data_IF_828547552773
#
_entry.id   IF_828547552773
#
_cell.length_a   1.000
_cell.length_b   1.000
_cell.length_c   1.000
_cell.angle_alpha   90.00
_cell.angle_beta   90.00
_cell.angle_gamma   90.00
#
_symmetry.space_group_name_H-M   'P 1'
#
loop_
_entity.id
_entity.type
_entity.pdbx_description
1 polymer ?
#
# COMPACT_ATOMS: atom_id res chain seq x y z
N UNK A 1 35.84 8.82 4.11
CA UNK A 1 34.89 9.13 3.44
C UNK A 1 33.58 8.40 3.80
N UNK A 2 32.06 8.53 4.08
CA UNK A 2 30.78 8.05 4.40
C UNK A 2 30.98 7.21 2.43
N UNK A 3 31.05 6.58 2.52
CA UNK A 3 30.09 5.34 1.06
C UNK A 3 28.44 5.94 1.58
N UNK A 4 28.03 7.29 0.62
CA UNK A 4 26.68 7.33 0.24
C UNK A 4 26.49 6.40 -1.15
N UNK A 5 26.46 5.44 -0.47
CA UNK A 5 25.49 4.33 -1.79
C UNK A 5 24.47 5.27 -1.98
N UNK A 6 24.46 5.64 -3.38
CA UNK A 6 23.09 6.41 -3.70
C UNK A 6 21.66 5.42 -3.19
N UNK A 7 21.41 6.47 -2.68
CA UNK A 7 20.07 5.50 -1.97
C UNK A 7 18.91 5.67 -2.48
N UNK A 8 18.14 4.84 -3.51
CA UNK A 8 16.83 5.19 -4.63
C UNK A 8 15.87 4.79 -3.19
N UNK A 9 14.82 5.23 -3.34
CA UNK A 9 13.13 5.38 -2.55
C UNK A 9 12.09 5.15 -3.33
N UNK A 10 11.16 4.21 -3.87
CA UNK A 10 10.32 4.12 -4.69
C UNK A 10 9.17 4.37 -3.50
N UNK A 11 7.85 5.50 -4.28
CA UNK A 11 7.02 5.41 -3.25
C UNK A 11 6.01 4.95 -4.34
N UNK A 12 4.94 4.08 -3.88
CA UNK A 12 3.77 3.18 -4.12
C UNK A 12 2.32 4.05 -3.82
N UNK A 13 1.82 4.20 -3.91
CA UNK A 13 0.43 5.07 -4.19
C UNK A 13 -0.89 3.72 -5.01
N UNK A 14 -1.18 2.69 -4.07
CA UNK A 14 -2.74 1.93 -4.80
C UNK A 14 -3.54 2.12 -5.08
N UNK A 15 -3.65 1.95 -6.21
CA UNK A 15 -5.38 2.07 -7.22
C UNK A 15 -6.25 1.53 -6.12
N UNK A 16 -7.36 1.87 -5.74
CA UNK A 16 -8.95 0.66 -5.43
C UNK A 16 -8.96 0.22 -6.17
N UNK A 17 -8.85 -0.15 -7.16
CA UNK A 17 -9.66 -1.03 -8.31
C UNK A 17 -8.63 -1.36 -9.63
N UNK A 18 -9.10 -2.20 -10.12
CA UNK A 18 -8.47 -2.42 -11.69
C UNK A 18 -8.84 -1.30 -12.83
N UNK A 19 -9.92 -0.58 -12.50
CA UNK A 19 -9.98 0.69 -13.61
C UNK A 19 -9.39 1.80 -13.27
N UNK A 20 -8.48 2.04 -12.26
CA UNK A 20 -7.89 3.05 -11.91
C UNK A 20 -6.83 3.17 -12.10
N UNK A 21 -5.54 3.72 -11.83
CA UNK A 21 -4.39 3.85 -12.25
C UNK A 21 -3.29 4.16 -10.75
N UNK A 22 -2.74 3.30 -10.36
CA UNK A 22 -1.83 3.46 -9.50
C UNK A 22 -0.63 4.10 -9.35
N UNK A 23 -0.23 5.49 -8.42
CA UNK A 23 1.05 6.10 -8.61
C UNK A 23 2.47 5.96 -8.72
N UNK A 24 3.52 6.05 -9.10
CA UNK A 24 4.90 5.91 -8.25
C UNK A 24 5.66 7.14 -8.47
N UNK A 25 6.64 7.12 -7.84
CA UNK A 25 7.50 8.10 -8.03
C UNK A 25 8.73 7.32 -7.28
N UNK A 26 9.71 7.68 -7.96
CA UNK A 26 11.31 7.19 -7.82
C UNK A 26 11.88 8.39 -7.54
N UNK A 27 12.72 8.22 -6.28
CA UNK A 27 13.64 9.47 -6.11
C UNK A 27 15.01 8.66 -6.13
N UNK A 28 16.25 9.51 -6.23
CA UNK A 28 17.22 9.60 -5.46
C UNK A 28 18.22 10.13 -4.86
N UNK A 29 18.16 9.85 -3.69
CA UNK A 29 18.02 10.93 -2.19
C UNK A 29 16.95 11.73 -2.08
N UNK A 30 16.97 13.32 -2.11
CA UNK A 30 15.90 13.70 -1.99
C UNK A 30 15.58 14.13 -3.30
N UNK A 31 15.75 13.67 -4.69
CA UNK A 31 15.18 14.22 -6.04
C UNK A 31 14.85 13.18 -6.48
N UNK A 32 13.53 13.97 -7.06
CA UNK A 32 12.57 13.35 -7.88
C UNK A 32 12.60 12.99 -9.24
N UNK A 33 12.96 11.50 -9.29
CA UNK A 33 13.91 11.53 -11.36
C UNK A 33 12.56 11.04 -11.57
N UNK A 34 11.60 10.43 -11.24
CA UNK A 34 10.63 9.80 -12.09
C UNK A 34 9.55 9.92 -11.10
N UNK A 35 8.47 10.24 -11.72
CA UNK A 35 6.93 9.89 -11.50
C UNK A 35 6.01 9.98 -12.86
N UNK A 36 4.99 9.12 -12.46
CA UNK A 36 4.47 8.27 -13.37
C UNK A 36 3.03 7.13 -13.05
N UNK A 37 2.08 7.08 -13.89
CA UNK A 37 1.24 5.68 -13.21
C UNK A 37 1.18 5.01 -13.96
N UNK A 38 0.39 3.16 -13.37
CA UNK A 38 0.61 2.06 -13.65
C UNK A 38 -1.01 1.95 -13.59
N UNK A 39 -0.99 0.79 -14.71
CA UNK A 39 -2.66 0.43 -14.72
C UNK A 39 -3.00 -1.27 -14.14
N UNK A 40 -2.29 -1.52 -13.75
CA UNK A 40 -2.39 -2.76 -13.02
C UNK A 40 -1.15 -3.05 -12.02
N UNK A 41 -1.53 -4.22 -11.25
CA UNK A 41 -0.89 -4.53 -10.49
C UNK A 41 0.77 -5.11 -10.24
N UNK A 42 0.05 -6.02 -11.80
CA UNK A 42 1.25 -6.92 -12.54
C UNK A 42 3.07 -5.55 -12.63
N UNK A 43 2.32 -4.29 -13.48
CA UNK A 43 3.27 -3.39 -13.43
C UNK A 43 3.97 -2.78 -12.20
N UNK A 44 2.67 -2.84 -11.55
CA UNK A 44 3.60 -2.13 -9.98
C UNK A 44 4.90 -3.04 -9.61
N UNK A 45 4.30 -4.33 -9.34
CA UNK A 45 5.75 -5.29 -9.33
C UNK A 45 6.45 -5.45 -10.47
N UNK A 46 5.85 -5.77 -11.44
CA UNK A 46 7.57 -5.50 -12.50
C UNK A 46 8.22 -3.77 -11.85
N UNK A 47 7.79 -2.87 -12.23
CA UNK A 47 8.03 -1.51 -11.81
C UNK A 47 8.85 -1.89 -10.61
N UNK A 48 8.80 -2.19 -9.70
CA UNK A 48 9.63 -2.28 -8.48
C UNK A 48 10.69 -3.19 -8.52
N UNK A 49 10.50 -4.05 -9.25
CA UNK A 49 11.20 -5.17 -9.70
C UNK A 49 12.71 -4.94 -10.60
N UNK A 50 12.61 -3.60 -11.02
CA UNK A 50 13.71 -2.75 -11.80
C UNK A 50 14.56 -2.27 -10.77
N UNK A 51 14.01 -1.70 -9.16
CA UNK A 51 15.06 -1.09 -8.20
C UNK A 51 15.35 -1.88 -7.11
N UNK A 52 15.81 -3.04 -7.41
CA UNK A 52 16.11 -4.31 -6.19
C UNK A 52 16.65 -3.37 -5.04
N UNK A 53 17.30 -2.55 -4.76
CA UNK A 53 18.23 -2.05 -4.10
C UNK A 53 17.49 -0.50 -3.59
N UNK A 54 15.88 -0.30 -3.74
CA UNK A 54 15.59 0.41 -3.48
C UNK A 54 14.61 0.41 -2.43
N UNK A 55 14.73 1.61 -1.68
CA UNK A 55 13.51 1.39 -0.25
C UNK A 55 12.55 1.72 -0.96
N UNK A 56 11.36 0.64 -0.18
CA UNK A 56 9.96 0.73 -1.35
C UNK A 56 8.58 1.26 -0.02
N UNK A 57 8.35 2.49 -0.30
CA UNK A 57 6.98 2.96 0.21
C UNK A 57 5.69 2.87 0.17
N UNK A 58 4.90 2.02 0.50
CA UNK A 58 3.74 2.19 0.04
C UNK A 58 2.63 2.80 0.67
N UNK A 59 2.26 3.71 0.27
CA UNK A 59 0.69 4.15 1.21
C UNK A 59 -0.53 3.10 1.41
N UNK A 60 -0.93 3.40 2.43
CA UNK A 60 -2.07 2.83 3.25
C UNK A 60 -1.76 1.74 3.20
N UNK A 61 -0.44 0.62 3.83
CA UNK A 61 -0.06 -0.88 3.58
C UNK A 61 -1.20 -1.41 4.99
N UNK A 62 -2.03 -1.72 4.49
CA UNK A 62 -2.53 -3.17 5.94
C UNK A 62 -2.01 -3.58 5.71
N UNK A 63 -1.27 -4.43 6.42
CA UNK A 63 -1.27 -5.65 7.06
C UNK A 63 -2.38 -6.49 7.95
N UNK A 64 -2.91 -7.61 6.87
CA UNK A 64 -4.24 -8.30 7.14
C UNK A 64 -3.59 -9.67 7.30
N UNK A 65 -3.40 -9.88 8.78
CA UNK A 65 -2.92 -11.05 9.61
C UNK A 65 -4.47 -11.92 9.73
N UNK A 66 -5.25 -12.00 9.76
CA UNK A 66 -6.54 -12.06 10.14
C UNK A 66 -7.16 -13.08 9.17
N UNK A 67 -7.98 -14.52 9.30
CA UNK A 67 -8.40 -15.16 8.09
C UNK A 67 -9.43 -14.78 8.17
N UNK A 68 -10.52 -14.09 8.87
CA UNK A 68 -11.81 -13.66 9.18
C UNK A 68 -12.35 -12.85 10.16
N UNK A 69 -13.73 -12.67 10.45
CA UNK A 69 -14.13 -11.81 11.24
C UNK A 69 -13.21 -9.88 11.23
N UNK A 70 -13.46 -9.30 12.39
CA UNK A 70 -12.73 -8.23 12.28
C UNK A 70 -11.48 -8.16 13.33
N UNK A 71 -10.50 -7.37 12.77
CA UNK A 71 -8.86 -6.89 13.70
C UNK A 71 -9.87 -6.28 14.47
N UNK A 72 -8.23 -6.23 15.60
CA UNK A 72 -8.56 -5.39 16.36
C UNK A 72 -9.30 -4.04 16.56
N UNK A 73 -8.72 -3.24 15.82
CA UNK A 73 -8.95 -1.55 14.85
C UNK A 73 -10.33 -1.82 14.54
N UNK A 74 -11.10 -2.76 14.23
CA UNK A 74 -12.59 -2.52 13.97
C UNK A 74 -13.29 -2.70 15.05
N UNK A 75 -13.01 -3.95 15.97
CA UNK A 75 -13.34 -4.22 17.25
C UNK A 75 -13.99 -2.97 18.05
N UNK A 76 -12.85 -2.21 18.55
CA UNK A 76 -12.75 -0.68 19.23
C UNK A 76 -13.42 -0.27 18.59
N UNK A 77 -13.45 0.30 17.38
CA UNK A 77 -14.14 1.09 16.45
C UNK A 77 -15.69 1.00 16.64
N UNK A 78 -16.13 -0.08 16.43
CA UNK A 78 -17.55 -0.91 16.59
C UNK A 78 -17.94 -0.65 18.31
N UNK A 79 -17.22 -1.06 19.44
CA UNK A 79 -17.22 -0.54 20.47
C UNK A 79 -17.82 0.75 20.98
N UNK A 80 -17.02 1.58 20.18
CA UNK A 80 -17.47 3.41 20.72
C UNK A 80 -18.48 3.97 19.83
N UNK A 81 -18.72 3.47 18.71
CA UNK A 81 -19.60 3.80 17.15
C UNK A 81 -20.78 3.08 16.79
N UNK A 82 -20.69 1.48 17.15
CA UNK A 82 -22.21 1.24 16.44
C UNK A 82 -23.40 1.73 17.25
N UNK A 83 -23.47 1.81 18.54
CA UNK A 83 -24.46 2.20 19.11
C UNK A 83 -25.15 3.82 18.47
N UNK A 84 -23.84 4.51 17.56
CA UNK A 84 -24.54 5.65 16.94
C UNK A 84 -24.72 5.32 15.34
N UNK A 85 -25.26 4.28 15.31
CA UNK A 85 -25.21 3.70 13.55
C UNK A 85 -24.14 4.02 12.63
N UNK A 86 -22.87 3.96 13.12
CA UNK A 86 -21.28 4.07 12.54
C UNK A 86 -20.82 2.45 12.80
N UNK A 87 -20.58 1.86 11.26
CA UNK A 87 -20.17 1.11 10.98
C UNK A 87 -19.01 1.06 10.50
N UNK A 88 -17.84 -0.32 10.32
CA UNK A 88 -16.98 -0.39 10.22
C UNK A 88 -17.15 -2.25 9.28
N UNK A 89 -16.76 -2.30 7.92
CA UNK A 89 -16.60 -3.84 7.30
C UNK A 89 -15.41 -4.23 7.94
N UNK A 90 -15.20 -5.61 7.67
CA UNK A 90 -14.04 -6.30 8.25
C UNK A 90 -13.26 -6.44 7.44
N UNK A 91 -12.05 -6.06 7.78
CA UNK A 91 -10.90 -6.55 6.76
C UNK A 91 -10.09 -7.97 7.04
N UNK A 92 -10.08 -8.73 5.94
CA UNK A 92 -9.73 -10.08 6.81
C UNK A 92 -9.00 -10.48 4.88
N UNK A 93 -8.25 -11.31 5.04
CA UNK A 93 -7.47 -12.21 3.77
C UNK A 93 -8.90 -13.33 3.54
N UNK A 94 -10.07 -13.69 3.67
CA UNK A 94 -10.80 -14.20 3.14
C UNK A 94 -12.05 -13.15 1.84
N UNK A 95 -12.00 -12.08 2.97
CA UNK A 95 -12.73 -10.73 1.90
C UNK A 95 -11.87 -10.57 0.99
N UNK A 96 -10.52 -10.06 1.28
CA UNK A 96 -9.35 -9.33 0.09
C UNK A 96 -9.09 -10.07 -0.71
N UNK A 97 -8.98 -11.44 -0.77
CA UNK A 97 -8.26 -12.25 -1.53
C UNK A 97 -9.63 -12.96 -2.56
N UNK A 98 -11.21 -12.35 -2.70
CA UNK A 98 -11.56 -13.34 -3.05
C UNK A 98 -11.70 -12.51 -4.53
N UNK A 99 -11.17 -11.50 -4.99
CA UNK A 99 -10.84 -10.74 -6.59
C UNK A 99 -9.56 -10.17 -6.80
#
# INVERSE_FOLDING_TARGET
MKNSKFMLYLGVDLAWSENNYSGVTLLDDNIIIYTGVLSNLNEVITFIKKYPDAIVGVDAPLIVNNQTGNRSIEIEFLKDYSSKKLGVYPVNRNLMLKY
#
